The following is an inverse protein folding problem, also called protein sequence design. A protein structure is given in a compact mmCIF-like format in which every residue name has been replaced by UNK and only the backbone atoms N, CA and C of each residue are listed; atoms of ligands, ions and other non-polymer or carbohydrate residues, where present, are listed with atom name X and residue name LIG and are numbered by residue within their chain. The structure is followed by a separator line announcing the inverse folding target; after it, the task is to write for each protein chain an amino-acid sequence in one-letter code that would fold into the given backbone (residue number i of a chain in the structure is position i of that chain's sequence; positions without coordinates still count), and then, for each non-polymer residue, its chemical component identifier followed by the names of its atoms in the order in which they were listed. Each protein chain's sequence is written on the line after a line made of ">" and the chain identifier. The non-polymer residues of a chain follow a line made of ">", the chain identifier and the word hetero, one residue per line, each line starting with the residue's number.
data_IF_330243255715
#
_entry.id   IF_330243255715
#
_cell.length_a   1.000
_cell.length_b   1.000
_cell.length_c   1.000
_cell.angle_alpha   90.00
_cell.angle_beta   90.00
_cell.angle_gamma   90.00
#
_symmetry.space_group_name_H-M   'P 1'
#
loop_
_entity.id
_entity.type
_entity.pdbx_description
1 polymer ?
#
# COMPACT_ATOMS: atom_id res chain seq x y z
N UNK A 1 -23.05 24.52 -26.72
CA UNK A 1 -21.46 24.63 -26.00
C UNK A 1 -20.41 25.96 -26.71
N UNK A 2 -20.14 26.04 -25.31
CA UNK A 2 -18.76 27.17 -25.97
C UNK A 2 -17.72 26.55 -26.48
N UNK A 3 -16.96 25.18 -25.97
CA UNK A 3 -15.91 24.81 -26.39
C UNK A 3 -16.56 23.28 -27.43
N UNK A 4 -16.77 23.28 -29.05
CA UNK A 4 -16.70 22.26 -28.74
C UNK A 4 -16.14 20.72 -29.09
N UNK A 5 -15.07 20.95 -29.05
CA UNK A 5 -13.64 20.07 -28.77
C UNK A 5 -13.89 19.57 -27.58
N UNK A 6 -13.91 20.07 -26.36
CA UNK A 6 -14.32 19.63 -25.08
C UNK A 6 -15.49 18.44 -24.88
N UNK A 7 -16.90 19.23 -25.60
CA UNK A 7 -17.92 19.15 -24.81
C UNK A 7 -19.09 19.33 -26.18
N UNK A 8 -19.85 18.54 -26.44
CA UNK A 8 -21.00 18.52 -27.41
C UNK A 8 -22.51 18.45 -26.61
N UNK A 9 -23.48 18.70 -26.88
CA UNK A 9 -24.43 18.91 -26.85
C UNK A 9 -25.95 18.77 -27.82
N UNK A 10 -25.83 17.93 -27.92
CA UNK A 10 -27.27 17.68 -29.17
C UNK A 10 -28.60 18.11 -28.83
N UNK A 11 -29.67 17.93 -29.70
CA UNK A 11 -31.02 18.90 -29.61
C UNK A 11 -31.99 18.77 -28.39
N UNK A 12 -31.46 17.18 -27.91
CA UNK A 12 -32.53 16.79 -27.14
C UNK A 12 -31.84 16.89 -25.23
N UNK A 13 -30.50 17.87 -25.12
CA UNK A 13 -30.22 18.39 -23.95
C UNK A 13 -28.96 16.97 -23.61
N UNK A 14 -28.55 15.59 -24.20
CA UNK A 14 -27.99 15.17 -24.09
C UNK A 14 -25.91 15.44 -24.52
N UNK A 15 -25.31 15.92 -23.53
CA UNK A 15 -23.91 15.99 -23.36
C UNK A 15 -23.08 14.65 -23.71
N UNK A 16 -22.07 15.45 -24.72
CA UNK A 16 -21.06 14.12 -25.07
C UNK A 16 -19.62 14.95 -24.42
N UNK A 17 -18.52 14.28 -23.72
CA UNK A 17 -17.29 15.14 -23.32
C UNK A 17 -16.43 14.07 -24.55
N UNK A 18 -15.75 15.04 -25.17
CA UNK A 18 -14.39 15.22 -26.17
C UNK A 18 -13.20 14.47 -25.65
N UNK A 19 -12.78 16.00 -25.35
CA UNK A 19 -11.04 16.34 -24.37
C UNK A 19 -11.54 16.72 -23.16
N UNK A 20 -10.49 16.54 -22.42
CA UNK A 20 -10.09 16.99 -21.37
C UNK A 20 -10.30 18.88 -21.60
N UNK A 21 -11.04 19.29 -20.29
CA UNK A 21 -11.09 21.10 -19.96
C UNK A 21 -12.41 21.23 -20.07
N UNK A 22 -12.69 22.53 -20.10
CA UNK A 22 -14.16 23.13 -19.63
C UNK A 22 -14.63 23.64 -20.69
N UNK A 23 -16.26 23.53 -20.73
CA UNK A 23 -17.36 24.08 -21.84
C UNK A 23 -18.25 24.82 -21.22
N UNK A 24 -18.82 25.72 -21.56
CA UNK A 24 -19.95 26.52 -21.23
C UNK A 24 -21.56 26.01 -21.65
N UNK A 25 -22.56 25.48 -21.61
CA UNK A 25 -23.67 25.11 -22.09
C UNK A 25 -24.51 26.07 -21.79
N UNK A 26 -25.01 26.89 -23.13
CA UNK A 26 -26.40 27.95 -23.02
C UNK A 26 -27.20 27.35 -23.66
N UNK A 27 -28.72 26.77 -22.71
CA UNK A 27 -29.95 26.51 -23.26
C UNK A 27 -30.72 27.98 -23.66
N UNK A 28 -31.16 28.17 -24.56
CA UNK A 28 -32.55 29.37 -24.83
C UNK A 28 -33.45 28.78 -25.12
N UNK A 29 -34.74 29.57 -24.48
CA UNK A 29 -35.80 29.01 -25.00
C UNK A 29 -36.32 29.98 -25.78
N UNK A 30 -37.55 29.23 -26.18
CA UNK A 30 -38.51 29.83 -27.52
C UNK A 30 -38.67 31.48 -27.28
N UNK A 31 -38.49 31.80 -25.52
CA UNK A 31 -39.05 33.38 -25.44
C UNK A 31 -37.89 33.92 -25.39
N UNK A 32 -36.17 33.75 -25.89
CA UNK A 32 -35.24 34.44 -25.38
C UNK A 32 -34.81 33.97 -24.37
N UNK A 33 -34.80 33.64 -23.10
CA UNK A 33 -34.59 33.39 -22.27
C UNK A 33 -33.34 32.34 -22.13
N UNK A 34 -32.31 32.40 -21.41
CA UNK A 34 -31.23 32.15 -21.19
C UNK A 34 -30.75 31.30 -19.97
N UNK A 35 -30.08 30.14 -19.71
CA UNK A 35 -29.44 29.54 -18.50
C UNK A 35 -28.60 28.96 -19.18
N UNK A 36 -27.46 29.03 -18.20
CA UNK A 36 -26.05 28.01 -18.45
C UNK A 36 -25.43 27.39 -17.32
N UNK A 37 -24.70 26.30 -17.96
CA UNK A 37 -23.74 25.47 -17.08
C UNK A 37 -22.72 25.10 -17.65
N UNK A 38 -21.26 24.78 -16.55
CA UNK A 38 -20.25 24.92 -16.95
C UNK A 38 -19.96 23.38 -16.72
N UNK A 39 -19.42 22.76 -18.19
CA UNK A 39 -19.07 21.29 -17.86
C UNK A 39 -17.89 21.03 -18.00
N UNK A 40 -17.18 20.21 -16.91
CA UNK A 40 -15.71 20.00 -16.72
C UNK A 40 -15.68 18.79 -17.41
N UNK A 41 -14.89 18.21 -18.05
CA UNK A 41 -14.17 16.77 -18.71
C UNK A 41 -12.81 16.95 -18.40
N UNK A 42 -12.83 15.52 -17.48
CA UNK A 42 -11.32 15.34 -16.55
C UNK A 42 -10.68 14.05 -17.30
N UNK A 43 -9.28 13.93 -17.74
CA UNK A 43 -8.79 12.70 -18.23
C UNK A 43 -8.03 12.34 -16.88
N UNK A 44 -8.38 11.16 -16.91
CA UNK A 44 -7.77 10.35 -15.17
C UNK A 44 -6.89 9.21 -15.37
N UNK A 45 -6.11 9.12 -15.22
CA UNK A 45 -5.11 7.77 -15.17
C UNK A 45 -4.66 7.27 -13.64
N UNK A 46 -4.82 5.94 -13.59
CA UNK A 46 -4.96 5.22 -12.25
C UNK A 46 -3.21 5.07 -12.02
N UNK A 47 -3.53 5.36 -10.57
CA UNK A 47 -1.92 5.29 -9.32
C UNK A 47 -2.80 3.97 -9.49
N UNK A 48 -1.73 2.53 -8.58
CA UNK A 48 -1.98 1.61 -7.81
C UNK A 48 -0.72 1.32 -6.69
N UNK A 49 -0.99 0.92 -5.82
CA UNK A 49 0.23 0.63 -4.69
C UNK A 49 -0.32 -0.86 -4.34
N UNK A 50 0.94 -1.13 -4.43
CA UNK A 50 1.32 -2.66 -4.06
C UNK A 50 2.31 -2.77 -2.86
N UNK A 51 1.50 -3.96 -1.46
CA UNK A 51 1.91 -3.82 -0.53
C UNK A 51 2.94 -5.09 -0.31
N UNK A 52 4.09 -4.85 -0.47
CA UNK A 52 5.11 -5.97 -0.56
C UNK A 52 5.72 -6.26 1.23
N UNK A 53 6.24 -7.58 0.69
CA UNK A 53 7.08 -8.53 2.10
C UNK A 53 6.47 -9.32 2.88
N UNK A 54 7.10 -9.43 3.99
CA UNK A 54 6.23 -10.37 4.68
C UNK A 54 5.78 -9.42 5.92
N UNK A 55 6.28 -8.47 5.77
CA UNK A 55 5.89 -7.11 7.54
C UNK A 55 4.29 -7.13 6.86
N UNK A 56 3.97 -6.00 8.07
CA UNK A 56 2.59 -5.68 7.89
C UNK A 56 2.78 -3.69 7.87
N UNK A 57 2.18 -2.56 6.87
CA UNK A 57 2.05 -1.43 6.61
C UNK A 57 1.00 -0.65 6.03
N UNK A 58 1.09 0.63 5.90
CA UNK A 58 0.23 0.99 5.18
C UNK A 58 0.87 1.83 4.53
N UNK A 59 0.29 2.61 3.12
CA UNK A 59 0.46 3.57 2.69
C UNK A 59 -0.85 4.74 2.21
N UNK A 60 0.16 5.89 2.16
CA UNK A 60 -1.42 7.00 1.67
C UNK A 60 -1.05 8.31 0.69
N UNK A 61 -1.85 8.62 0.58
CA UNK A 61 -1.30 9.61 -0.79
C UNK A 61 -1.70 10.98 -0.19
N UNK A 62 -1.03 12.41 -0.89
CA UNK A 62 -1.39 13.51 -1.39
C UNK A 62 -0.98 13.83 -3.36
N UNK A 63 -2.18 14.38 -3.62
CA UNK A 63 -3.27 14.62 -3.18
C UNK A 63 -4.08 13.23 -2.51
N UNK A 64 -5.18 13.15 -1.63
CA UNK A 64 -5.69 12.24 -0.92
C UNK A 64 -6.56 11.40 -2.03
N UNK A 65 -6.77 9.56 -1.79
CA UNK A 65 -7.58 9.33 -2.76
C UNK A 65 -6.71 7.66 -2.28
N UNK A 66 -5.89 7.63 -1.99
CA UNK A 66 -5.02 6.13 -1.44
C UNK A 66 -5.04 6.26 -0.31
N UNK A 67 -5.44 4.96 0.44
CA UNK A 67 -5.24 4.84 1.82
C UNK A 67 -4.99 2.92 1.77
N UNK A 68 -3.92 2.76 1.52
CA UNK A 68 -3.52 1.10 0.71
C UNK A 68 -3.00 0.22 2.24
N UNK A 69 -3.74 -0.34 2.31
CA UNK A 69 -3.79 -1.30 3.46
C UNK A 69 -5.76 -1.47 3.38
N UNK A 70 -6.35 -0.91 2.95
CA UNK A 70 -7.76 -1.16 2.43
C UNK A 70 -8.31 -0.84 1.15
N UNK A 71 -7.65 0.46 0.90
CA UNK A 71 -7.72 0.90 -0.67
C UNK A 71 -6.47 1.64 -1.01
N UNK A 72 -6.01 0.55 -2.46
CA UNK A 72 -4.68 0.77 -2.90
C UNK A 72 -5.27 1.32 -4.40
N UNK A 73 -6.12 2.27 -4.70
CA UNK A 73 -6.21 2.28 -6.29
C UNK A 73 -7.05 3.62 -6.42
N UNK A 74 -6.36 4.45 -6.94
CA UNK A 74 -7.48 5.81 -7.22
C UNK A 74 -6.86 6.65 -8.68
N UNK A 75 -7.57 7.00 -9.33
CA UNK A 75 -7.62 7.86 -10.35
C UNK A 75 -7.02 9.04 -10.26
N UNK A 76 -6.03 9.75 -10.33
CA UNK A 76 -6.28 11.56 -10.72
C UNK A 76 -5.92 11.85 -12.20
N UNK A 77 -6.10 13.56 -12.22
CA UNK A 77 -6.41 13.99 -13.40
C UNK A 77 -4.67 13.55 -13.70
N UNK A 78 -4.45 13.49 -15.18
CA UNK A 78 -3.56 13.73 -15.57
C UNK A 78 -1.72 14.51 -15.84
N UNK A 79 -0.98 14.06 -15.35
CA UNK A 79 -0.18 15.16 -14.66
C UNK A 79 0.22 15.03 -13.54
N UNK A 80 -0.92 14.88 -12.66
CA UNK A 80 -1.18 15.16 -10.99
C UNK A 80 0.08 14.55 -10.63
N UNK A 81 1.14 15.11 -9.65
CA UNK A 81 2.01 14.48 -8.86
C UNK A 81 1.78 14.62 -7.88
N UNK A 82 1.67 13.11 -7.39
CA UNK A 82 1.08 12.24 -6.19
C UNK A 82 2.26 12.03 -5.46
N UNK A 83 2.22 12.43 -3.94
CA UNK A 83 3.13 11.61 -3.26
C UNK A 83 2.80 10.70 -2.04
N UNK A 84 3.26 9.64 -1.85
CA UNK A 84 3.17 8.72 -1.32
C UNK A 84 3.56 8.45 0.10
N UNK A 85 3.14 8.09 1.14
CA UNK A 85 4.08 8.35 2.31
C UNK A 85 4.00 6.37 2.76
N UNK A 86 4.55 5.98 3.21
CA UNK A 86 4.39 4.48 4.27
C UNK A 86 4.70 5.03 5.44
N UNK A 87 3.79 3.87 6.05
CA UNK A 87 3.74 4.06 7.47
C UNK A 87 3.88 2.46 7.72
N UNK A 88 5.20 1.56 8.19
CA UNK A 88 5.30 0.33 8.82
C UNK A 88 4.08 0.22 9.96
N UNK A 89 4.00 -0.96 10.21
CA UNK A 89 2.49 -1.82 11.20
C UNK A 89 4.09 -1.95 12.55
N UNK A 90 3.43 -2.18 13.44
CA UNK A 90 3.75 -2.63 14.39
C UNK A 90 4.52 -3.83 14.37
N UNK A 91 5.93 -4.06 14.97
CA UNK A 91 6.63 -5.01 14.44
C UNK A 91 7.12 -5.32 13.34
N UNK A 92 7.14 -4.32 12.00
CA UNK A 92 7.96 -4.54 10.82
C UNK A 92 8.44 -2.88 10.68
N UNK A 93 9.27 -3.02 9.75
CA UNK A 93 10.13 -2.09 8.95
C UNK A 93 10.28 -1.28 7.54
N UNK A 94 9.76 -0.43 7.17
CA UNK A 94 9.49 -0.40 5.93
C UNK A 94 11.00 -0.16 4.95
N UNK A 95 11.37 -1.33 4.21
CA UNK A 95 12.43 -1.56 3.63
C UNK A 95 12.46 -0.80 2.23
N UNK A 96 11.79 -0.17 1.78
CA UNK A 96 11.66 1.03 0.67
C UNK A 96 10.53 0.79 -0.46
N UNK A 97 10.69 1.83 -1.68
CA UNK A 97 9.56 1.99 -2.33
C UNK A 97 10.27 1.43 -3.73
N UNK A 98 9.51 0.84 -5.17
CA UNK A 98 9.98 0.70 -5.98
C UNK A 98 8.49 1.16 -7.30
N UNK A 99 9.35 1.73 -8.33
CA UNK A 99 8.06 2.57 -9.37
C UNK A 99 8.10 3.94 -9.52
N UNK A 100 8.22 4.51 -8.23
CA UNK A 100 8.87 5.90 -8.18
C UNK A 100 9.23 6.84 -8.89
N UNK A 101 9.23 7.69 -9.33
CA UNK A 101 10.11 9.49 -10.06
C UNK A 101 11.26 9.24 -9.25
N UNK A 102 10.80 9.71 -7.54
CA UNK A 102 11.70 9.83 -6.77
C UNK A 102 11.65 9.44 -5.51
N UNK A 103 12.30 8.99 -4.55
CA UNK A 103 12.25 8.29 -2.92
C UNK A 103 12.93 9.15 -2.29
N UNK A 104 12.63 9.59 -1.01
CA UNK A 104 12.90 9.97 0.25
C UNK A 104 12.11 9.42 1.61
N UNK A 105 13.73 8.96 2.14
CA UNK A 105 13.12 7.75 3.15
C UNK A 105 11.68 7.11 3.12
N UNK A 106 10.48 7.36 3.79
CA UNK A 106 9.68 6.77 3.47
C UNK A 106 8.70 7.41 2.56
N UNK A 107 8.45 8.23 1.78
CA UNK A 107 7.75 9.09 0.68
C UNK A 107 8.50 8.49 -0.47
N UNK A 108 7.46 8.43 -1.92
CA UNK A 108 7.89 8.26 -2.82
C UNK A 108 7.05 9.51 -3.63
N UNK A 109 7.03 10.04 -4.56
CA UNK A 109 6.92 10.98 -6.16
C UNK A 109 6.51 10.25 -6.83
N UNK A 110 5.19 10.47 -7.34
CA UNK A 110 5.24 9.84 -8.96
C UNK A 110 4.23 10.73 -9.60
N UNK A 111 5.08 11.26 -10.91
CA UNK A 111 4.11 11.85 -11.79
C UNK A 111 3.08 11.27 -12.71
N UNK A 112 1.63 11.43 -12.99
CA UNK A 112 0.61 10.33 -13.53
C UNK A 112 0.83 11.00 -14.70
N UNK A 113 1.67 10.82 -15.80
CA UNK A 113 1.51 11.26 -16.79
C UNK A 113 0.65 9.33 -17.97
N UNK A 114 0.87 8.54 -17.24
CA UNK A 114 0.11 7.46 -17.80
C UNK A 114 -0.01 6.35 -16.75
N UNK A 115 -0.91 5.69 -16.83
CA UNK A 115 -1.23 4.42 -15.24
C UNK A 115 0.13 4.41 -15.18
N UNK A 116 -0.05 3.89 -13.41
CA UNK A 116 1.51 3.44 -13.03
C UNK A 116 1.05 2.33 -11.87
N UNK A 117 2.09 1.42 -11.51
CA UNK A 117 1.91 0.85 -10.11
C UNK A 117 3.53 1.14 -9.36
N UNK A 118 3.24 1.16 -8.50
CA UNK A 118 4.38 1.39 -7.07
C UNK A 118 3.85 0.28 -6.35
N UNK A 119 5.48 -0.33 -5.52
CA UNK A 119 5.28 -1.54 -4.46
C UNK A 119 5.95 -0.64 -3.35
N UNK A 120 5.20 -0.67 -2.22
CA UNK A 120 6.36 -0.49 -0.68
C UNK A 120 6.78 -1.94 0.10
N UNK A 121 7.66 -2.00 0.24
CA UNK A 121 7.94 -3.37 0.79
C UNK A 121 8.13 -2.82 2.08
N UNK A 122 7.34 -4.07 2.73
CA UNK A 122 7.62 -3.69 4.64
C UNK A 122 8.20 -5.57 5.04
N UNK A 123 8.92 -5.52 5.89
CA UNK A 123 9.58 -6.69 6.17
C UNK A 123 9.31 -6.54 7.75
N UNK A 124 9.11 -7.89 8.25
CA UNK A 124 9.44 -7.55 10.47
C UNK A 124 10.62 -7.30 10.79
N UNK A 125 10.35 -6.17 11.50
CA UNK A 125 11.74 -5.75 12.52
C UNK A 125 12.50 -6.59 13.32
N UNK A 126 12.17 -8.08 13.30
CA UNK A 126 13.16 -8.87 13.88
C UNK A 126 12.39 -10.40 13.09
N UNK A 127 13.64 -10.94 12.58
CA UNK A 127 13.51 -12.27 11.80
C UNK A 127 13.70 -13.53 12.95
N UNK A 128 12.58 -14.31 12.95
CA UNK A 128 12.15 -15.45 13.53
C UNK A 128 13.07 -16.41 13.31
N UNK A 129 14.12 -17.23 13.89
CA UNK A 129 14.24 -18.67 14.15
C UNK A 129 13.87 -19.34 15.24
N UNK A 130 13.82 -20.51 14.24
CA UNK A 130 13.35 -21.78 15.05
C UNK A 130 14.50 -23.05 15.51
N UNK A 131 14.29 -22.54 16.99
CA UNK A 131 15.60 -23.53 17.55
C UNK A 131 15.07 -24.71 17.51
N UNK A 132 15.62 -26.13 17.37
CA UNK A 132 15.18 -27.50 17.33
C UNK A 132 16.28 -27.91 18.16
N UNK A 133 15.73 -28.50 19.60
CA UNK A 133 16.33 -29.46 20.36
C UNK A 133 16.63 -31.09 19.82
N UNK A 134 17.27 -31.88 19.12
CA UNK A 134 17.67 -33.17 18.97
C UNK A 134 18.20 -33.32 20.11
N UNK A 135 17.40 -34.07 21.02
CA UNK A 135 17.75 -35.48 22.05
C UNK A 135 18.70 -36.61 21.26
N UNK A 136 19.84 -36.81 21.86
CA UNK A 136 20.59 -37.83 21.47
C UNK A 136 21.08 -38.69 22.38
N UNK A 137 21.27 -40.23 22.01
CA UNK A 137 21.11 -40.95 23.45
C UNK A 137 20.10 -41.67 23.64
N UNK A 138 20.31 -42.99 24.85
CA UNK A 138 18.98 -43.63 25.69
C UNK A 138 18.79 -43.08 26.83
N UNK A 139 19.64 -41.63 27.24
CA UNK A 139 19.05 -41.69 28.64
C UNK A 139 17.70 -40.61 28.95
N UNK A 140 17.24 -40.41 29.96
CA UNK A 140 15.77 -39.81 30.07
C UNK A 140 16.00 -38.57 30.69
N UNK A 141 17.21 -38.26 30.83
CA UNK A 141 17.21 -37.07 30.88
C UNK A 141 16.69 -35.57 30.44
N UNK A 142 16.27 -34.38 30.51
CA UNK A 142 15.81 -32.87 29.95
C UNK A 142 16.72 -32.08 29.38
N UNK A 143 15.94 -31.26 28.50
CA UNK A 143 16.56 -29.65 28.01
C UNK A 143 16.04 -28.89 28.48
N UNK A 144 15.64 -28.05 29.18
CA UNK A 144 14.99 -26.66 29.06
C UNK A 144 15.93 -25.85 28.68
N UNK A 145 14.79 -24.33 28.16
CA UNK A 145 15.70 -23.10 28.27
C UNK A 145 14.92 -22.02 29.42
N UNK A 146 15.85 -21.33 29.26
CA UNK A 146 15.90 -19.90 30.48
C UNK A 146 14.60 -19.12 30.37
N UNK A 147 13.62 -19.40 29.43
CA UNK A 147 12.75 -18.69 28.91
C UNK A 147 11.22 -20.00 29.18
N UNK A 148 11.75 -21.00 29.70
CA UNK A 148 11.07 -22.07 29.70
C UNK A 148 9.99 -22.75 28.43
N UNK A 149 10.05 -21.92 27.26
CA UNK A 149 9.53 -22.18 25.79
C UNK A 149 9.86 -23.38 25.40
N UNK A 150 11.33 -23.59 25.63
CA UNK A 150 11.86 -25.54 25.46
C UNK A 150 11.78 -26.20 26.37
N UNK A 151 11.29 -27.45 26.40
CA UNK A 151 11.44 -28.05 27.92
C UNK A 151 11.10 -29.34 26.99
N UNK A 152 12.22 -30.32 26.79
CA UNK A 152 12.19 -30.93 26.27
C UNK A 152 12.20 -32.61 27.10
N UNK A 153 11.79 -33.84 26.74
CA UNK A 153 11.06 -34.22 25.41
C UNK A 153 9.78 -33.56 25.08
N UNK A 154 9.18 -32.58 26.17
CA UNK A 154 7.69 -32.19 25.47
C UNK A 154 7.49 -31.46 24.55
N UNK A 155 8.34 -30.39 24.78
CA UNK A 155 8.58 -29.43 23.67
C UNK A 155 9.87 -29.34 23.66
N UNK A 156 9.97 -29.42 22.24
CA UNK A 156 12.26 -29.54 22.05
C UNK A 156 11.98 -28.27 20.62
N UNK A 157 11.33 -27.45 20.27
CA UNK A 157 11.12 -26.41 19.78
C UNK A 157 10.92 -24.89 19.98
N UNK A 158 11.38 -24.20 19.70
CA UNK A 158 10.48 -22.66 20.15
C UNK A 158 11.51 -21.85 18.91
N UNK A 159 10.70 -20.84 18.66
CA UNK A 159 10.57 -19.75 17.75
C UNK A 159 11.28 -18.18 18.60
N UNK A 160 12.59 -17.71 18.00
CA UNK A 160 13.07 -16.54 18.59
C UNK A 160 13.41 -15.46 17.99
N UNK A 161 12.94 -14.00 18.13
CA UNK A 161 13.33 -13.15 17.07
C UNK A 161 15.36 -13.31 17.13
N UNK A 162 15.24 -12.73 16.22
CA UNK A 162 16.76 -12.45 15.99
C UNK A 162 18.07 -11.64 16.53
N UNK A 163 18.88 -11.86 17.16
CA UNK A 163 19.94 -11.87 18.34
C UNK A 163 19.26 -12.35 19.91
N UNK A 164 18.38 -13.05 20.13
CA UNK A 164 17.57 -13.50 21.35
C UNK A 164 18.43 -13.82 21.85
N UNK A 165 19.42 -14.37 23.15
CA UNK A 165 20.29 -15.03 23.57
C UNK A 165 19.41 -15.90 24.37
N UNK A 166 19.59 -16.68 24.42
CA UNK A 166 18.86 -18.44 24.92
C UNK A 166 19.92 -19.07 26.14
N UNK A 167 19.80 -19.62 27.13
CA UNK A 167 20.40 -20.53 27.91
C UNK A 167 19.48 -21.86 27.76
N UNK A 168 20.34 -22.58 27.77
CA UNK A 168 19.70 -24.75 27.34
C UNK A 168 20.41 -25.42 28.34
N UNK A 169 19.48 -25.75 29.50
CA UNK A 169 19.84 -26.70 31.00
C UNK A 169 19.40 -27.62 30.24
N UNK A 170 20.90 -29.10 30.59
CA UNK A 170 20.48 -30.12 30.10
C UNK A 170 20.54 -30.73 32.00
N UNK A 171 19.64 -31.59 32.06
CA UNK A 171 19.38 -32.33 33.27
C UNK A 171 19.15 -33.69 33.27
N UNK A 172 20.31 -34.65 33.72
CA UNK A 172 20.78 -36.23 33.70
C UNK A 172 19.09 -36.60 34.62
N UNK A 173 18.21 -37.77 34.10
CA UNK A 173 17.70 -38.24 34.90
C UNK A 173 18.20 -39.08 36.20
N UNK A 174 17.66 -38.94 37.03
CA UNK A 174 17.84 -39.61 38.13
C UNK A 174 17.56 -40.99 38.45
#
# INVERSE_FOLDING_TARGET
>A
SSNTTVATIDATGLATGRSAGTATITATGGSGASASTTLTVTDRVTLSVVLAGTGTGSASSSPPGITCGTDCSEPYDRGTVVTLTASPGSGSTFNGWSGCDTVSGATCTVTLSAAKSVSATFNPSSQLFTLTVNRAGTGSGTVTSSDGLISCPSSCTATYDSSTSVTLTASPAT
#
